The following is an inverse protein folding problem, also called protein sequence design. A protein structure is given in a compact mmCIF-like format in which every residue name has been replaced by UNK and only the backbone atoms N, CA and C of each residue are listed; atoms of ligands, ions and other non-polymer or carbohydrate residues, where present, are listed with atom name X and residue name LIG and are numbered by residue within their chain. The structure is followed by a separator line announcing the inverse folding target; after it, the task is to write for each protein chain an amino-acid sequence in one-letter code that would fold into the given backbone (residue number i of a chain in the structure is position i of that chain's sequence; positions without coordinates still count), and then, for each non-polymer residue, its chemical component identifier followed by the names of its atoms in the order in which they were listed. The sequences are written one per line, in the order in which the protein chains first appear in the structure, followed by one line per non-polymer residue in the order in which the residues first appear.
data_IF_871249438097
#
_entry.id   IF_871249438097
#
_cell.length_a   1.000
_cell.length_b   1.000
_cell.length_c   1.000
_cell.angle_alpha   90.00
_cell.angle_beta   90.00
_cell.angle_gamma   90.00
#
_symmetry.space_group_name_H-M   'P 1'
#
loop_
_entity.id
_entity.type
_entity.pdbx_description
1 polymer ?
#
# COMPACT_ATOMS: atom_id res chain seq x y z
N UNK A 1 18.04 -4.48 9.50
CA UNK A 1 17.78 -3.25 8.39
C UNK A 1 16.54 -2.28 9.22
N UNK A 2 16.09 -2.66 10.02
CA UNK A 2 14.76 -1.39 10.72
C UNK A 2 15.77 0.10 10.92
N UNK A 3 16.75 -0.24 11.41
CA UNK A 3 17.49 1.28 11.50
C UNK A 3 17.96 2.06 10.77
N UNK A 4 18.24 1.12 9.72
CA UNK A 4 18.50 1.76 7.93
C UNK A 4 18.22 3.05 7.89
N UNK A 5 18.58 4.39 8.28
CA UNK A 5 17.89 5.84 7.89
C UNK A 5 16.92 5.36 6.66
N UNK A 6 17.64 5.36 5.59
CA UNK A 6 17.42 5.25 4.05
C UNK A 6 15.73 4.53 4.15
N UNK A 7 15.44 3.57 5.50
CA UNK A 7 14.23 2.86 5.14
C UNK A 7 13.14 3.56 6.02
N UNK A 8 13.72 4.59 6.79
CA UNK A 8 13.42 5.21 8.58
C UNK A 8 11.80 5.88 7.74
N UNK A 9 11.72 6.34 6.28
CA UNK A 9 10.63 7.29 5.41
C UNK A 9 9.49 6.55 5.60
N UNK A 10 10.00 5.35 4.40
CA UNK A 10 8.92 3.87 4.50
C UNK A 10 8.30 3.76 5.19
N UNK A 11 8.71 2.59 6.64
CA UNK A 11 8.36 2.40 7.92
C UNK A 11 7.44 3.52 8.50
N UNK A 12 7.68 4.79 8.75
CA UNK A 12 6.56 5.62 9.21
C UNK A 12 5.62 5.89 8.13
N UNK A 13 5.67 5.86 6.91
CA UNK A 13 4.41 5.75 6.05
C UNK A 13 3.66 4.42 6.11
N UNK A 14 4.43 3.22 6.58
CA UNK A 14 3.59 2.08 6.66
C UNK A 14 2.96 2.32 8.21
N UNK A 15 3.64 2.76 9.10
CA UNK A 15 3.30 2.83 10.77
C UNK A 15 1.72 3.75 10.52
N UNK A 16 2.17 4.55 9.53
CA UNK A 16 0.85 5.59 9.49
C UNK A 16 -0.62 4.87 9.05
N UNK A 17 -0.43 4.47 7.61
CA UNK A 17 -1.23 3.34 6.98
C UNK A 17 -1.91 2.44 7.74
N UNK A 18 -0.92 1.42 8.38
CA UNK A 18 -1.48 0.37 9.58
C UNK A 18 -2.46 1.17 10.69
N UNK A 19 -1.84 2.07 10.71
CA UNK A 19 -2.59 2.34 12.50
C UNK A 19 -4.08 2.90 11.62
N UNK A 20 -4.34 3.32 10.73
CA UNK A 20 -5.45 3.73 10.27
C UNK A 20 -6.38 2.36 9.98
N UNK A 21 -5.51 1.68 9.77
CA UNK A 21 -6.43 -0.49 9.84
C UNK A 21 -6.39 -0.28 11.51
N UNK A 22 -6.19 0.17 12.03
CA UNK A 22 -5.89 -0.17 13.81
C UNK A 22 -5.38 -1.32 13.83
N UNK A 23 -4.25 -1.29 13.07
CA UNK A 23 -3.25 -1.86 13.28
C UNK A 23 -1.93 -1.60 13.86
N UNK A 24 -1.10 -2.14 14.80
CA UNK A 24 0.10 -1.88 15.44
C UNK A 24 1.61 -2.47 13.76
N UNK A 25 2.17 -1.38 13.50
CA UNK A 25 3.02 -1.44 12.85
C UNK A 25 4.54 -2.82 13.70
N UNK A 26 4.74 -3.96 13.17
CA UNK A 26 5.56 -4.51 13.59
C UNK A 26 7.07 -5.06 12.58
N UNK A 27 8.52 -4.90 12.77
CA UNK A 27 9.07 -5.64 11.76
C UNK A 27 8.65 -7.05 11.20
N UNK A 28 7.80 -7.91 12.05
CA UNK A 28 7.88 -9.40 11.96
C UNK A 28 6.33 -9.43 10.85
N UNK A 29 5.26 -8.41 10.83
CA UNK A 29 4.77 -7.93 10.04
C UNK A 29 5.00 -8.17 8.55
N UNK A 30 6.43 -7.01 8.46
CA UNK A 30 7.22 -7.54 7.35
C UNK A 30 7.50 -8.74 6.79
N UNK A 31 8.02 -9.34 7.92
CA UNK A 31 8.83 -10.37 7.26
C UNK A 31 7.76 -11.89 7.30
N UNK A 32 6.63 -12.17 7.76
CA UNK A 32 5.55 -13.00 8.16
C UNK A 32 4.42 -12.33 7.46
N UNK A 33 4.17 -11.26 6.83
CA UNK A 33 2.89 -10.89 6.50
C UNK A 33 2.27 -11.01 7.67
N UNK A 34 0.42 -10.44 7.05
CA UNK A 34 -0.42 -10.50 8.35
C UNK A 34 -1.48 -11.29 8.33
N UNK A 35 -2.13 -11.96 8.73
CA UNK A 35 -2.95 -13.26 8.86
C UNK A 35 -4.37 -13.11 8.64
N UNK A 36 -4.19 -13.88 7.48
CA UNK A 36 -6.01 -13.27 6.87
C UNK A 36 -7.11 -14.27 7.43
N UNK A 37 -7.79 -12.98 8.38
CA UNK A 37 -9.19 -13.60 8.93
C UNK A 37 -10.61 -13.64 8.43
N UNK A 38 -11.03 -14.51 8.15
CA UNK A 38 -12.68 -14.42 7.84
C UNK A 38 -13.37 -13.13 7.83
N UNK A 39 -13.89 -12.54 9.06
CA UNK A 39 -14.79 -10.98 9.04
C UNK A 39 -13.90 -10.11 8.81
N UNK A 40 -12.38 -9.62 8.54
CA UNK A 40 -11.69 -9.22 8.41
C UNK A 40 -10.97 -8.70 7.12
N UNK A 41 -11.39 -10.16 6.39
CA UNK A 41 -10.81 -10.42 4.90
C UNK A 41 -10.40 -9.88 3.95
N UNK A 42 -11.07 -8.63 3.71
CA UNK A 42 -10.57 -7.39 2.69
C UNK A 42 -9.52 -6.22 3.12
N UNK A 43 -9.40 -6.13 4.73
CA UNK A 43 -8.67 -5.48 5.01
C UNK A 43 -7.02 -6.18 5.14
N UNK A 44 -7.36 -7.29 5.92
CA UNK A 44 -5.85 -8.37 5.88
C UNK A 44 -5.76 -8.54 4.36
N UNK A 45 -6.00 -8.77 3.59
CA UNK A 45 -5.62 -8.64 2.01
C UNK A 45 -5.25 -7.59 1.70
N UNK A 46 -5.80 -6.24 1.67
CA UNK A 46 -4.89 -4.42 1.92
C UNK A 46 -3.72 -4.38 2.39
N UNK A 47 -3.74 -4.90 3.87
CA UNK A 47 -2.31 -4.76 4.75
C UNK A 47 -1.48 -5.36 3.88
N UNK A 48 -1.44 -7.09 3.43
CA UNK A 48 -0.77 -7.95 2.59
C UNK A 48 0.01 -7.34 1.40
N UNK A 49 -1.06 -6.83 0.78
CA UNK A 49 -1.07 -6.12 -0.50
C UNK A 49 0.09 -4.72 -0.17
N UNK A 50 0.02 -3.96 1.02
CA UNK A 50 1.23 -3.21 1.67
C UNK A 50 2.03 -3.54 1.61
N UNK A 51 2.23 -4.73 2.58
CA UNK A 51 3.48 -5.20 2.91
C UNK A 51 4.11 -5.50 1.92
N UNK A 52 3.54 -6.43 0.94
CA UNK A 52 4.02 -6.58 -0.22
C UNK A 52 4.61 -5.81 -1.26
N UNK A 53 4.25 -4.77 -1.37
CA UNK A 53 4.46 -3.54 -2.53
C UNK A 53 5.88 -2.69 -1.56
N UNK A 54 6.13 -2.47 0.06
CA UNK A 54 6.86 -2.43 0.81
C UNK A 54 7.97 -2.99 0.71
N UNK A 55 8.04 -4.40 0.69
CA UNK A 55 8.97 -5.61 0.21
C UNK A 55 9.47 -5.23 -1.18
N UNK A 56 8.96 -4.84 -2.17
CA UNK A 56 8.95 -4.61 -3.71
C UNK A 56 9.86 -3.34 -4.06
N UNK A 57 9.67 -2.45 -3.42
CA UNK A 57 10.05 -1.16 -3.05
C UNK A 57 11.43 -0.93 -2.44
N UNK A 58 11.73 -1.62 -1.15
CA UNK A 58 12.92 -1.85 -0.61
C UNK A 58 14.15 -2.50 -1.37
N UNK A 59 13.73 -3.81 -2.33
CA UNK A 59 14.29 -4.81 -3.13
C UNK A 59 14.74 -3.61 -4.40
N UNK A 60 13.59 -2.95 -5.60
CA UNK A 60 14.07 -2.32 -6.04
C UNK A 60 15.00 -0.99 -6.08
N UNK A 61 14.51 -0.40 -5.06
CA UNK A 61 15.39 1.06 -4.66
C UNK A 61 16.79 0.65 -3.94
N UNK A 62 16.90 -0.65 -3.55
CA UNK A 62 18.52 -1.27 -3.36
C UNK A 62 18.96 -1.85 -4.60
N UNK A 63 18.35 -2.26 -5.65
CA UNK A 63 18.74 -2.66 -6.52
C UNK A 63 19.58 -1.52 -7.58
N UNK A 64 18.52 -0.77 -7.75
CA UNK A 64 19.01 0.65 -8.53
C UNK A 64 19.99 1.36 -7.83
N UNK A 65 20.34 1.41 -6.74
CA UNK A 65 21.61 1.69 -5.94
C UNK A 65 22.73 1.20 -6.04
N UNK A 66 22.71 -0.40 -6.12
CA UNK A 66 23.99 -1.10 -6.38
C UNK A 66 24.55 -0.70 -8.21
N UNK A 67 23.25 -1.12 -9.23
CA UNK A 67 23.28 -1.52 -10.26
C UNK A 67 23.58 0.07 -10.69
N UNK A 68 22.80 1.65 -10.31
CA UNK A 68 23.53 2.59 -11.69
C UNK A 68 23.53 3.12 -10.81
N UNK A 69 24.13 3.35 -9.04
CA UNK A 69 24.66 4.35 -7.80
C UNK A 69 23.78 5.23 -7.51
N UNK A 70 22.36 5.65 -8.48
CA UNK A 70 21.66 5.76 -7.50
C UNK A 70 20.51 5.90 -6.47
N UNK A 71 20.59 7.01 -5.82
CA UNK A 71 19.80 7.16 -4.07
C UNK A 71 18.20 7.18 -4.86
N UNK A 72 17.55 5.99 -4.80
CA UNK A 72 16.01 6.50 -4.98
C UNK A 72 15.46 6.83 -3.06
N UNK A 73 14.11 7.45 -3.60
CA UNK A 73 13.62 7.47 -2.45
C UNK A 73 12.61 6.18 -2.33
N UNK A 74 12.55 5.10 -1.31
CA UNK A 74 12.14 4.15 -0.92
C UNK A 74 10.78 4.54 -0.57
N UNK A 75 10.38 5.10 -0.07
CA UNK A 75 8.98 6.29 0.32
C UNK A 75 8.08 6.30 -0.74
N UNK A 76 8.79 7.08 -1.56
CA UNK A 76 8.42 8.00 -2.94
C UNK A 76 7.83 6.67 -3.96
N UNK A 77 8.62 5.43 -3.32
CA UNK A 77 8.87 4.52 -4.66
C UNK A 77 7.43 3.67 -4.46
N UNK A 78 7.36 3.59 -3.45
CA UNK A 78 5.95 2.71 -2.81
C UNK A 78 4.46 3.26 -2.75
N UNK A 79 4.54 4.85 -2.92
CA UNK A 79 3.53 5.62 -2.52
C UNK A 79 2.78 5.73 -4.52
N UNK A 80 4.02 5.77 -4.95
CA UNK A 80 3.67 5.58 -6.46
C UNK A 80 3.78 4.50 -6.60
N UNK A 81 3.74 3.28 -5.92
CA UNK A 81 3.60 1.97 -6.67
C UNK A 81 2.50 1.66 -6.13
N UNK A 82 1.87 2.12 -5.33
CA UNK A 82 0.25 1.90 -4.45
C UNK A 82 -0.48 2.94 -5.36
N UNK A 83 -0.61 4.22 -5.85
CA UNK A 83 -1.03 5.10 -6.62
C UNK A 83 -1.59 4.43 -7.78
N UNK A 84 -0.44 3.93 -8.53
CA UNK A 84 -0.95 3.01 -9.58
C UNK A 84 -1.72 2.01 -9.53
N UNK A 85 -1.47 1.20 -8.44
CA UNK A 85 -1.95 0.24 -8.50
C UNK A 85 -3.81 0.50 -7.99
N UNK A 86 -3.82 1.10 -7.22
CA UNK A 86 -5.31 2.25 -6.99
C UNK A 86 -5.90 2.04 -8.58
N UNK A 87 -5.19 3.18 -9.27
CA UNK A 87 -5.89 3.60 -10.38
C UNK A 87 -6.12 2.77 -11.40
N UNK A 88 -5.22 1.34 -11.51
CA UNK A 88 -5.53 0.53 -12.45
C UNK A 88 -6.60 -0.32 -12.18
N UNK A 89 -7.15 -0.86 -11.06
CA UNK A 89 -7.91 -1.86 -10.45
C UNK A 89 -9.35 -0.67 -10.44
N UNK A 90 -9.23 0.81 -10.03
CA UNK A 90 -10.14 1.25 -10.04
C UNK A 90 -10.82 1.87 -11.96
N UNK A 91 -9.54 1.70 -12.76
CA UNK A 91 -10.28 1.70 -14.02
C UNK A 91 -11.10 0.42 -14.71
N UNK A 92 -10.10 -0.27 -14.22
CA UNK A 92 -10.22 -1.63 -14.71
C UNK A 92 -12.11 -2.04 -13.53
N UNK A 93 -12.65 -1.56 -12.62
CA UNK A 93 -13.63 -1.75 -11.92
C UNK A 93 -15.01 -0.94 -12.59
N UNK A 94 -14.76 0.48 -12.91
CA UNK A 94 -15.27 1.30 -14.03
C UNK A 94 -15.64 0.49 -15.40
N UNK A 95 -14.94 0.49 -16.10
CA UNK A 95 -14.96 -0.17 -16.89
C UNK A 95 -16.05 -1.62 -17.57
N UNK A 96 -15.74 -2.57 -16.26
CA UNK A 96 -16.36 -3.76 -15.79
C UNK A 96 -18.13 -3.54 -15.20
N UNK A 97 -18.30 -2.14 -14.47
CA UNK A 97 -19.42 -1.43 -13.83
C UNK A 97 -19.12 -2.36 -12.51
N UNK A 98 -18.19 -2.27 -12.20
CA UNK A 98 -18.15 -2.82 -10.49
C UNK A 98 -17.56 -2.00 -9.51
N UNK A 99 -17.96 -0.96 -9.44
CA UNK A 99 -17.42 0.04 -8.34
C UNK A 99 -17.70 -0.21 -7.41
N UNK A 100 -18.89 -0.80 -6.84
CA UNK A 100 -19.18 -1.35 -5.49
C UNK A 100 -17.90 -1.98 -4.77
N UNK A 101 -17.60 -3.28 -5.99
CA UNK A 101 -16.77 -4.19 -5.59
C UNK A 101 -15.32 -3.80 -5.05
N UNK A 102 -14.96 -2.53 -5.86
CA UNK A 102 -14.11 -1.63 -5.51
C UNK A 102 -13.93 -1.02 -4.40
N UNK A 103 -15.02 -0.17 -4.00
CA UNK A 103 -15.24 0.05 -3.04
C UNK A 103 -15.01 -0.67 -1.52
N UNK A 104 -15.74 -1.96 -1.77
CA UNK A 104 -15.73 -3.10 -0.56
C UNK A 104 -13.90 -3.39 -0.63
N UNK A 105 -13.68 -3.22 -1.46
CA UNK A 105 -12.29 -4.05 -1.32
C UNK A 105 -10.89 -2.97 -0.76
N UNK A 106 -10.99 -1.73 -1.89
CA UNK A 106 -9.43 -0.60 -2.02
C UNK A 106 -10.29 0.28 -1.18
N UNK A 107 -11.33 1.09 -1.34
CA UNK A 107 -12.11 2.08 -0.74
C UNK A 107 -12.14 2.13 1.28
N UNK A 108 -11.81 0.69 1.88
CA UNK A 108 -11.94 0.58 3.14
C UNK A 108 -11.70 1.73 3.87
N UNK A 109 -12.82 2.11 4.84
CA UNK A 109 -13.19 3.49 5.45
C UNK A 109 -12.55 4.33 5.23
N UNK A 110 -12.01 4.76 3.49
CA UNK A 110 -11.39 5.72 2.87
C UNK A 110 -9.85 6.01 3.35
N UNK A 111 -9.51 4.97 3.79
CA UNK A 111 -7.85 4.79 4.17
C UNK A 111 -6.91 5.10 2.62
N UNK A 112 -7.07 4.18 2.09
CA UNK A 112 -6.24 4.54 0.76
C UNK A 112 -6.79 5.43 -0.24
N UNK A 113 -7.92 5.06 -0.65
CA UNK A 113 -8.60 6.29 -1.30
C UNK A 113 -10.16 5.88 -1.08
N UNK A 114 -10.84 6.68 -1.62
CA UNK A 114 -12.71 6.87 -1.81
C UNK A 114 -13.19 7.43 -3.35
N UNK A 115 -14.01 6.75 -3.45
CA UNK A 115 -14.54 7.11 -4.28
C UNK A 115 -15.98 8.34 -4.04
N UNK A 116 -15.70 9.25 -4.73
CA UNK A 116 -16.66 10.53 -4.68
C UNK A 116 -18.00 10.12 -6.11
N UNK A 117 -19.17 10.53 -5.57
CA UNK A 117 -20.05 11.15 -6.64
C UNK A 117 -19.89 12.35 -7.33
N UNK A 118 -19.41 12.16 -8.86
CA UNK A 118 -20.32 11.14 -9.72
C UNK A 118 -19.28 10.30 -10.59
N UNK A 119 -18.50 9.09 -9.77
CA UNK A 119 -17.54 8.17 -9.64
C UNK A 119 -16.40 8.68 -9.82
N UNK A 120 -15.85 9.61 -9.05
CA UNK A 120 -14.44 9.96 -9.37
C UNK A 120 -13.63 9.64 -7.98
N UNK A 121 -12.21 8.94 -8.43
CA UNK A 121 -11.17 8.02 -7.47
C UNK A 121 -10.83 9.36 -6.64
N UNK A 122 -10.67 9.37 -5.54
CA UNK A 122 -10.05 10.10 -4.63
C UNK A 122 -8.85 9.31 -3.63
N UNK A 123 -7.45 10.18 -3.56
CA UNK A 123 -6.56 8.97 -2.73
C UNK A 123 -6.21 10.05 -1.66
N UNK A 124 -5.79 8.77 -0.50
CA UNK A 124 -5.68 9.47 0.34
C UNK A 124 -4.95 9.11 0.98
N UNK A 125 -3.59 9.21 0.38
CA UNK A 125 -2.36 8.61 0.75
C UNK A 125 -1.08 9.25 0.98
#
# INVERSE_FOLDING_TARGET
YLECARLQPLFRLLQNLLLRFWLHFSPHLILYAHPVRGPMKSRDLLVNLLLALAKVSIYKTRRRMLDEGELCDCGAYFRSSLVSRIRAEFHWAASAGSLDSFEEQWALSGVLCSVSPPGLLVMNL
#
